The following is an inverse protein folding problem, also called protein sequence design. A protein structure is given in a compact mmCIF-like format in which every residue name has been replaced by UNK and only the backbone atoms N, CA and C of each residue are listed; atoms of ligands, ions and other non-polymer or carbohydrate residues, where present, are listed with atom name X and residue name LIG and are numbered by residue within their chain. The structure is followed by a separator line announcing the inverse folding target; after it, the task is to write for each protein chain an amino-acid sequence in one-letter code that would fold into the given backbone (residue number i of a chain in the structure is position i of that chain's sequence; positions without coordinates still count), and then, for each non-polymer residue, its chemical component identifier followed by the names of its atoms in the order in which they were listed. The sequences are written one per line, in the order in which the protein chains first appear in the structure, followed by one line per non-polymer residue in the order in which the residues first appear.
data_IF_139649528160
#
_entry.id   IF_139649528160
#
_cell.length_a   1.000
_cell.length_b   1.000
_cell.length_c   1.000
_cell.angle_alpha   90.00
_cell.angle_beta   90.00
_cell.angle_gamma   90.00
#
_symmetry.space_group_name_H-M   'P 1'
#
loop_
_entity.id
_entity.type
_entity.pdbx_description
1 polymer ?
#
# COMPACT_ATOMS: atom_id res chain seq x y z
N UNK A 1 -77.31 29.46 -32.80
CA UNK A 1 -76.59 27.89 -32.20
C UNK A 1 -75.03 28.12 -32.13
N UNK A 2 -74.91 27.65 -30.95
CA UNK A 2 -73.62 28.15 -30.51
C UNK A 2 -72.40 27.51 -30.46
N UNK A 3 -71.44 27.91 -31.16
CA UNK A 3 -70.00 27.71 -31.74
C UNK A 3 -68.83 28.34 -30.89
N UNK A 4 -69.19 29.17 -29.39
CA UNK A 4 -68.40 29.92 -29.11
C UNK A 4 -67.68 29.34 -27.53
N UNK A 5 -68.68 28.32 -27.23
CA UNK A 5 -68.38 27.78 -25.55
C UNK A 5 -67.65 26.92 -25.25
N UNK A 6 -67.16 26.20 -26.62
CA UNK A 6 -66.34 24.80 -26.58
C UNK A 6 -64.65 25.39 -26.39
N UNK A 7 -64.72 26.53 -27.01
CA UNK A 7 -63.14 26.87 -27.78
C UNK A 7 -62.36 27.43 -25.94
N UNK A 8 -63.47 28.01 -25.34
CA UNK A 8 -62.79 28.40 -23.73
C UNK A 8 -63.00 27.30 -22.90
N UNK A 9 -63.57 26.46 -22.96
CA UNK A 9 -63.40 25.65 -21.67
C UNK A 9 -61.62 24.12 -22.16
N UNK A 10 -61.61 24.19 -23.50
CA UNK A 10 -60.22 23.70 -23.87
C UNK A 10 -59.19 24.67 -23.72
N UNK A 11 -59.26 25.75 -23.50
CA UNK A 11 -58.25 26.84 -23.18
C UNK A 11 -57.98 26.56 -21.80
N UNK A 12 -58.51 26.67 -20.72
CA UNK A 12 -58.93 26.96 -19.45
C UNK A 12 -58.34 25.61 -19.16
N UNK A 13 -58.18 24.27 -19.41
CA UNK A 13 -58.19 22.99 -19.27
C UNK A 13 -56.59 22.87 -19.62
N UNK A 14 -56.18 23.39 -20.58
CA UNK A 14 -54.54 23.13 -20.88
C UNK A 14 -53.33 24.39 -20.17
N UNK A 15 -54.15 25.28 -19.63
CA UNK A 15 -53.31 26.32 -18.96
C UNK A 15 -52.51 26.27 -17.68
N UNK A 16 -53.05 25.01 -17.01
CA UNK A 16 -52.76 24.07 -15.85
C UNK A 16 -51.76 23.52 -15.94
N UNK A 17 -51.30 22.12 -17.22
CA UNK A 17 -50.91 21.33 -17.96
C UNK A 17 -49.34 22.32 -18.70
N UNK A 18 -49.75 23.62 -18.93
CA UNK A 18 -48.38 24.27 -19.43
C UNK A 18 -47.75 25.29 -18.52
N UNK A 19 -48.25 25.38 -17.14
CA UNK A 19 -48.14 26.30 -15.74
C UNK A 19 -47.07 24.88 -15.21
N UNK A 20 -47.48 23.69 -15.29
CA UNK A 20 -46.70 22.37 -14.55
C UNK A 20 -45.47 22.41 -15.14
N UNK A 21 -45.49 22.11 -16.45
CA UNK A 21 -44.44 22.21 -17.24
C UNK A 21 -43.14 23.14 -17.68
N UNK A 22 -43.96 24.49 -17.28
CA UNK A 22 -42.67 25.59 -16.83
C UNK A 22 -42.10 25.33 -15.44
N UNK A 23 -42.86 25.11 -14.61
CA UNK A 23 -41.76 24.68 -12.92
C UNK A 23 -41.16 23.55 -12.93
N UNK A 24 -41.58 22.99 -13.74
CA UNK A 24 -40.59 21.72 -14.27
C UNK A 24 -39.25 21.73 -14.79
N UNK A 25 -38.80 23.13 -15.22
CA UNK A 25 -37.37 23.59 -15.48
C UNK A 25 -37.14 24.25 -14.93
N UNK A 26 -37.18 24.22 -13.82
CA UNK A 26 -37.02 25.79 -12.86
C UNK A 26 -36.03 25.15 -11.76
N UNK A 27 -35.33 23.92 -11.81
CA UNK A 27 -34.10 23.66 -10.84
C UNK A 27 -33.08 23.32 -11.42
N UNK A 28 -32.64 23.62 -12.57
CA UNK A 28 -31.04 23.21 -12.58
C UNK A 28 -29.99 24.28 -12.69
N UNK A 29 -29.46 24.18 -11.24
CA UNK A 29 -28.18 25.20 -10.83
C UNK A 29 -27.58 25.61 -12.15
N UNK A 30 -27.54 26.96 -12.39
CA UNK A 30 -27.03 27.60 -13.31
C UNK A 30 -25.51 27.18 -13.51
N UNK A 31 -24.54 27.27 -13.92
CA UNK A 31 -22.83 27.62 -13.36
C UNK A 31 -22.76 28.95 -13.67
N UNK A 32 -21.73 29.22 -12.59
CA UNK A 32 -21.40 30.12 -12.09
C UNK A 32 -20.28 31.21 -13.19
N UNK A 33 -19.49 30.31 -14.18
CA UNK A 33 -18.76 30.76 -14.96
C UNK A 33 -18.44 29.60 -15.73
N UNK A 34 -18.29 30.35 -16.92
CA UNK A 34 -17.15 28.65 -18.08
C UNK A 34 -16.50 27.46 -16.93
N UNK A 35 -16.03 27.84 -16.21
CA UNK A 35 -15.05 26.66 -15.50
C UNK A 35 -16.11 25.88 -14.24
N UNK A 36 -17.08 26.21 -13.74
CA UNK A 36 -18.84 26.02 -13.22
C UNK A 36 -19.20 24.46 -14.18
N UNK A 37 -18.52 23.55 -14.54
CA UNK A 37 -18.85 22.70 -15.02
C UNK A 37 -18.50 21.37 -14.51
N UNK A 38 -19.53 20.13 -14.52
CA UNK A 38 -19.63 18.97 -13.92
C UNK A 38 -18.16 18.58 -14.54
N UNK A 39 -17.70 17.88 -15.04
CA UNK A 39 -16.69 17.56 -15.38
C UNK A 39 -15.21 18.53 -14.42
N UNK A 40 -15.23 19.90 -14.53
CA UNK A 40 -14.54 20.55 -13.28
C UNK A 40 -14.04 20.00 -12.52
N UNK A 41 -15.95 20.06 -11.29
CA UNK A 41 -15.89 19.77 -9.77
C UNK A 41 -15.72 18.10 -9.68
N UNK A 42 -15.79 16.81 -10.93
CA UNK A 42 -15.52 15.90 -10.57
C UNK A 42 -13.83 15.58 -10.71
N UNK A 43 -12.94 16.51 -11.46
CA UNK A 43 -11.48 16.56 -11.58
C UNK A 43 -11.03 16.94 -10.00
N UNK A 44 -11.49 17.93 -9.54
CA UNK A 44 -11.31 18.67 -8.19
C UNK A 44 -11.57 18.04 -7.03
N UNK A 45 -12.74 16.96 -6.94
CA UNK A 45 -13.19 16.18 -6.17
C UNK A 45 -11.98 14.64 -6.36
N UNK A 46 -11.75 14.38 -7.39
CA UNK A 46 -10.73 13.20 -7.45
C UNK A 46 -9.31 13.79 -6.92
N UNK A 47 -8.56 14.94 -7.26
CA UNK A 47 -7.31 15.39 -6.44
C UNK A 47 -7.75 15.50 -4.98
N UNK A 48 -8.72 15.85 -4.36
CA UNK A 48 -9.03 16.15 -2.89
C UNK A 48 -8.99 14.65 -2.48
N UNK A 49 -9.74 13.83 -3.30
CA UNK A 49 -9.36 11.91 -2.77
C UNK A 49 -8.16 11.86 -2.75
N UNK A 50 -7.26 12.06 -3.89
CA UNK A 50 -5.82 11.24 -3.85
C UNK A 50 -4.73 12.53 -2.10
N UNK A 51 -5.72 13.21 -1.75
CA UNK A 51 -4.80 14.03 -0.68
C UNK A 51 -5.71 13.45 0.55
N UNK A 52 -5.80 12.61 0.60
CA UNK A 52 -7.12 12.31 1.52
C UNK A 52 -8.24 13.19 1.85
N UNK A 53 -8.36 14.49 1.85
CA UNK A 53 -9.20 15.36 1.62
C UNK A 53 -11.02 14.89 1.04
N UNK A 54 -11.34 13.68 2.02
CA UNK A 54 -13.02 13.60 1.42
C UNK A 54 -14.18 14.09 1.10
N UNK A 55 -14.02 14.87 2.80
CA UNK A 55 -15.38 16.03 2.88
C UNK A 55 -15.45 17.25 1.74
N UNK A 56 -13.96 17.56 1.36
CA UNK A 56 -13.94 18.62 0.25
C UNK A 56 -13.86 17.92 -1.16
N UNK A 57 -13.74 16.52 -1.30
CA UNK A 57 -13.87 15.92 -2.70
C UNK A 57 -15.56 15.74 -2.75
N UNK A 58 -16.24 15.00 -1.28
CA UNK A 58 -17.68 15.46 -1.83
C UNK A 58 -18.57 16.74 -2.11
N UNK A 59 -17.96 17.66 -1.41
CA UNK A 59 -18.30 19.22 -1.97
C UNK A 59 -18.10 19.20 -3.36
N UNK A 60 -16.96 18.87 -3.74
CA UNK A 60 -17.22 19.15 -4.99
C UNK A 60 -17.65 18.03 -6.13
N UNK A 61 -17.69 16.71 -5.74
CA UNK A 61 -18.64 15.52 -6.47
C UNK A 61 -20.53 15.89 -6.03
N UNK A 62 -20.72 16.80 -5.32
CA UNK A 62 -22.31 17.47 -5.01
C UNK A 62 -22.45 18.57 -5.75
N UNK A 63 -21.52 19.83 -5.94
CA UNK A 63 -21.88 20.71 -7.03
C UNK A 63 -21.20 19.97 -8.56
N UNK A 64 -20.52 18.97 -8.88
CA UNK A 64 -20.69 18.66 -9.98
C UNK A 64 -22.46 17.52 -10.65
N UNK A 65 -22.76 17.02 -9.44
CA UNK A 65 -23.86 16.28 -9.06
C UNK A 65 -25.01 17.47 -9.46
N UNK A 66 -25.02 18.94 -8.78
CA UNK A 66 -26.26 19.49 -8.65
C UNK A 66 -26.17 20.46 -10.12
N UNK A 67 -25.08 20.55 -10.91
CA UNK A 67 -24.75 21.08 -12.21
C UNK A 67 -25.40 20.22 -13.11
N UNK A 68 -25.48 18.57 -13.45
CA UNK A 68 -25.95 17.61 -14.19
C UNK A 68 -26.26 16.65 -12.88
N UNK A 69 -27.52 16.52 -12.50
CA UNK A 69 -27.94 14.96 -11.57
C UNK A 69 -27.37 13.80 -12.43
N UNK A 70 -27.28 13.71 -13.96
CA UNK A 70 -27.22 12.92 -14.45
C UNK A 70 -25.25 12.02 -14.79
N UNK A 71 -24.67 13.10 -14.48
CA UNK A 71 -23.35 13.28 -14.21
C UNK A 71 -22.66 11.60 -13.05
N UNK A 72 -22.67 10.50 -14.28
CA UNK A 72 -22.01 9.49 -13.93
C UNK A 72 -21.04 9.72 -12.63
N UNK A 73 -20.19 9.88 -13.11
CA UNK A 73 -18.52 10.04 -12.57
C UNK A 73 -18.41 10.71 -11.38
N UNK A 74 -19.11 11.61 -11.05
CA UNK A 74 -19.45 12.25 -9.72
C UNK A 74 -19.87 11.49 -8.08
N UNK A 75 -20.43 10.62 -8.95
CA UNK A 75 -21.61 9.31 -8.17
C UNK A 75 -20.10 8.66 -8.27
N UNK A 76 -19.76 7.82 -8.91
CA UNK A 76 -18.45 6.93 -8.96
C UNK A 76 -17.44 7.55 -7.35
N UNK A 77 -16.77 8.78 -7.78
CA UNK A 77 -16.05 9.27 -7.16
C UNK A 77 -16.73 9.82 -5.63
N UNK A 78 -18.15 9.75 -5.28
CA UNK A 78 -18.60 9.64 -3.95
C UNK A 78 -18.17 8.68 -3.34
N UNK A 79 -18.68 7.63 -4.31
CA UNK A 79 -18.66 6.46 -3.99
C UNK A 79 -17.19 6.19 -3.28
N UNK A 80 -15.74 6.51 -4.03
CA UNK A 80 -15.08 6.14 -3.51
C UNK A 80 -13.95 7.13 -2.26
N UNK A 81 -14.99 8.19 -2.29
CA UNK A 81 -14.57 8.88 -1.21
C UNK A 81 -15.32 8.57 0.12
N UNK A 82 -16.40 8.08 0.10
CA UNK A 82 -17.01 7.29 1.16
C UNK A 82 -16.54 5.56 1.12
N UNK A 83 -15.69 4.95 0.92
CA UNK A 83 -15.18 3.75 0.74
C UNK A 83 -14.04 4.53 1.58
N UNK A 84 -13.08 5.27 1.03
CA UNK A 84 -11.80 5.63 1.96
C UNK A 84 -12.35 6.46 3.21
N UNK A 85 -13.67 6.63 3.70
CA UNK A 85 -14.36 7.00 4.71
C UNK A 85 -15.27 5.74 5.75
N UNK A 86 -14.86 4.61 5.50
CA UNK A 86 -15.46 3.69 6.04
C UNK A 86 -17.14 3.68 6.14
N UNK A 87 -17.55 4.27 5.35
CA UNK A 87 -18.73 4.51 4.93
C UNK A 87 -19.44 3.48 3.86
N UNK A 88 -18.88 1.77 3.93
CA UNK A 88 -19.58 1.32 2.98
C UNK A 88 -20.89 1.06 2.49
N UNK A 89 -21.56 1.21 3.21
CA UNK A 89 -22.91 1.76 2.95
C UNK A 89 -23.72 2.84 1.87
N UNK A 90 -23.01 3.66 2.05
CA UNK A 90 -22.88 4.70 1.43
C UNK A 90 -22.19 4.74 -0.35
N UNK A 91 -21.11 4.36 0.43
CA UNK A 91 -19.61 3.98 -1.09
C UNK A 91 -20.56 2.74 -2.10
N UNK A 92 -21.50 1.52 -2.05
CA UNK A 92 -21.97 1.24 -1.93
C UNK A 92 -23.59 1.73 -3.27
N UNK A 93 -24.41 2.23 -2.23
CA UNK A 93 -24.99 3.29 -3.01
C UNK A 93 -24.45 3.90 -4.25
N UNK A 94 -23.66 5.10 -3.83
CA UNK A 94 -23.33 5.59 -5.03
C UNK A 94 -22.42 5.00 -6.28
N UNK A 95 -21.76 3.81 -5.84
CA UNK A 95 -21.51 3.47 -6.77
C UNK A 95 -22.73 2.44 -7.71
N UNK A 96 -23.40 1.88 -6.86
CA UNK A 96 -24.57 1.64 -7.96
C UNK A 96 -25.43 2.73 -8.79
N UNK A 97 -25.70 3.79 -8.07
CA UNK A 97 -26.12 5.09 -9.21
C UNK A 97 -25.68 5.21 -10.18
N UNK A 98 -24.18 5.22 -10.28
CA UNK A 98 -23.22 5.23 -11.07
C UNK A 98 -23.20 4.30 -12.05
N UNK A 99 -23.33 3.29 -12.03
CA UNK A 99 -23.37 2.45 -12.79
C UNK A 99 -25.23 2.14 -12.94
N UNK A 100 -26.02 2.59 -12.59
CA UNK A 100 -27.28 3.05 -13.16
C UNK A 100 -26.90 4.18 -14.23
N UNK A 101 -26.49 4.40 -14.00
CA UNK A 101 -26.38 5.98 -14.86
C UNK A 101 -25.42 5.34 -16.51
N UNK A 102 -24.53 5.40 -16.11
CA UNK A 102 -23.85 5.32 -16.97
C UNK A 102 -22.82 3.73 -17.23
N UNK A 103 -23.75 2.54 -16.41
CA UNK A 103 -23.35 1.59 -16.78
C UNK A 103 -22.53 0.69 -17.98
N UNK A 104 -22.53 1.24 -18.99
CA UNK A 104 -21.84 1.28 -20.47
C UNK A 104 -20.21 1.87 -20.23
N UNK A 105 -20.06 2.95 -19.76
CA UNK A 105 -19.07 3.57 -20.15
C UNK A 105 -18.15 3.06 -19.19
N UNK A 106 -16.69 2.94 -20.11
CA UNK A 106 -15.56 2.61 -19.45
C UNK A 106 -15.17 3.15 -18.03
N UNK A 107 -14.85 4.52 -18.51
CA UNK A 107 -14.70 5.31 -17.06
C UNK A 107 -15.25 5.15 -16.45
N UNK A 108 -16.64 5.25 -16.41
CA UNK A 108 -17.65 5.19 -14.91
C UNK A 108 -17.84 3.44 -14.11
N UNK A 109 -17.24 2.37 -15.44
CA UNK A 109 -17.02 0.99 -14.66
C UNK A 109 -15.72 0.78 -13.94
N UNK A 110 -14.23 1.45 -14.33
CA UNK A 110 -13.19 1.78 -13.69
C UNK A 110 -13.46 2.34 -12.42
N UNK A 111 -14.13 3.46 -12.32
CA UNK A 111 -14.33 4.37 -11.09
C UNK A 111 -15.09 3.32 -10.27
N UNK A 112 -15.84 2.92 -10.55
CA UNK A 112 -17.13 1.74 -9.91
C UNK A 112 -16.21 0.65 -9.40
N UNK A 113 -14.85 0.20 -10.23
CA UNK A 113 -14.18 -1.18 -9.44
C UNK A 113 -13.47 -0.42 -8.81
N UNK A 114 -12.82 0.81 -8.43
CA UNK A 114 -11.87 1.09 -7.45
C UNK A 114 -12.58 1.22 -6.13
N UNK A 115 -13.91 1.64 -6.25
CA UNK A 115 -14.74 1.66 -5.40
C UNK A 115 -15.08 0.24 -4.44
N UNK A 116 -14.71 -1.07 -5.14
CA UNK A 116 -14.79 -1.99 -4.38
C UNK A 116 -12.89 -2.65 -4.32
N UNK A 117 -12.13 -1.87 -4.84
CA UNK A 117 -10.92 -2.23 -4.31
C UNK A 117 -10.56 -1.65 -2.90
N UNK A 118 -11.17 -0.40 -2.87
CA UNK A 118 -11.02 0.76 -1.55
C UNK A 118 -12.00 0.14 -0.27
N UNK A 119 -13.15 -0.72 -0.42
CA UNK A 119 -13.69 -1.88 0.21
C UNK A 119 -12.85 -3.03 0.60
N UNK A 120 -12.03 -3.24 0.47
CA UNK A 120 -11.23 -4.59 0.00
C UNK A 120 -11.24 -5.45 1.54
N UNK A 121 -11.05 -4.49 2.60
CA UNK A 121 -10.76 -4.70 3.91
C UNK A 121 -12.47 -4.78 4.99
N UNK A 122 -13.43 -4.74 3.96
CA UNK A 122 -14.84 -4.66 4.75
C UNK A 122 -15.63 -5.25 4.05
N UNK A 123 -15.33 -6.08 2.59
CA UNK A 123 -15.92 -6.39 1.77
C UNK A 123 -15.70 -7.93 1.05
N UNK A 124 -15.49 -8.89 1.73
CA UNK A 124 -15.17 -10.43 1.39
C UNK A 124 -15.28 -10.66 -0.03
N UNK A 125 -16.35 -10.05 -0.89
CA UNK A 125 -16.08 -10.06 -2.37
C UNK A 125 -16.11 -8.77 -3.26
N UNK A 126 -15.36 -8.01 -2.58
CA UNK A 126 -14.71 -7.12 -3.35
C UNK A 126 -14.11 -7.44 -4.47
N UNK A 127 -12.90 -8.41 -4.98
CA UNK A 127 -12.38 -9.08 -5.54
C UNK A 127 -13.16 -9.26 -7.09
N UNK A 128 -14.09 -10.12 -6.64
CA UNK A 128 -15.24 -10.69 -7.70
C UNK A 128 -16.21 -9.41 -8.25
N UNK A 129 -16.25 -8.19 -7.54
CA UNK A 129 -16.95 -7.29 -8.24
C UNK A 129 -16.07 -6.32 -8.71
N UNK A 130 -14.95 -5.92 -8.16
CA UNK A 130 -13.89 -4.94 -8.87
C UNK A 130 -13.37 -5.76 -10.35
N UNK A 131 -13.35 -7.06 -10.47
CA UNK A 131 -12.72 -7.82 -11.78
C UNK A 131 -14.24 -7.82 -13.06
N UNK A 132 -15.17 -7.93 -12.30
CA UNK A 132 -15.99 -7.99 -13.63
C UNK A 132 -16.13 -6.46 -14.45
N UNK A 133 -15.89 -5.81 -13.07
CA UNK A 133 -16.29 -3.83 -14.02
C UNK A 133 -15.12 -3.91 -14.52
N UNK A 134 -13.98 -4.51 -14.20
CA UNK A 134 -12.37 -4.22 -15.22
C UNK A 134 -12.32 -4.36 -16.05
N UNK A 135 -12.92 -6.23 -16.01
CA UNK A 135 -12.76 -6.82 -17.08
C UNK A 135 -14.17 -6.36 -18.69
N UNK A 136 -15.04 -5.48 -17.64
CA UNK A 136 -16.57 -4.96 -18.53
C UNK A 136 -15.74 -3.80 -18.90
N UNK A 137 -14.88 -2.90 -18.85
CA UNK A 137 -14.43 -1.75 -19.06
C UNK A 137 -13.23 -2.07 -19.67
N UNK A 138 -12.51 -2.49 -20.21
CA UNK A 138 -11.81 -3.23 -20.55
C UNK A 138 -12.04 -4.08 -21.99
N UNK A 139 -13.29 -4.73 -21.84
CA UNK A 139 -13.70 -5.45 -22.94
C UNK A 139 -14.79 -4.28 -23.73
N UNK A 140 -14.77 -3.29 -23.37
CA UNK A 140 -15.59 -1.89 -24.39
C UNK A 140 -14.13 -1.18 -24.78
N UNK A 141 -13.12 -1.29 -24.24
CA UNK A 141 -11.98 -0.10 -24.46
C UNK A 141 -10.93 -0.59 -24.15
N UNK A 142 -10.09 -1.44 -25.07
CA UNK A 142 -9.21 -2.71 -24.91
C UNK A 142 -7.65 -2.07 -24.47
N UNK A 143 -7.43 -0.54 -24.75
CA UNK A 143 -6.52 0.44 -24.08
C UNK A 143 -6.82 1.44 -23.04
N UNK A 144 -7.90 0.47 -22.00
CA UNK A 144 -8.13 1.84 -21.15
C UNK A 144 -7.15 1.77 -20.08
N UNK A 145 -6.48 2.75 -19.89
CA UNK A 145 -5.03 3.30 -18.99
C UNK A 145 -5.86 3.03 -17.60
N UNK A 146 -6.93 3.56 -16.95
CA UNK A 146 -7.16 3.71 -15.73
C UNK A 146 -7.95 2.19 -15.29
N UNK A 147 -8.21 1.69 -16.50
CA UNK A 147 -9.09 0.04 -15.95
C UNK A 147 -7.87 -0.88 -15.96
N UNK A 148 -6.87 -0.74 -16.71
CA UNK A 148 -5.33 -1.25 -16.69
C UNK A 148 -4.72 -1.59 -15.30
N UNK A 149 -4.84 0.10 -15.14
CA UNK A 149 -3.90 0.63 -13.65
C UNK A 149 -4.85 -0.11 -12.67
N UNK A 150 -5.82 -0.24 -12.77
CA UNK A 150 -6.64 -1.41 -11.38
C UNK A 150 -6.82 -1.97 -11.53
N UNK A 151 -6.21 -3.13 -12.48
CA UNK A 151 -6.22 -4.41 -12.74
C UNK A 151 -5.09 -4.98 -12.31
N UNK A 152 -4.08 -3.91 -12.45
CA UNK A 152 -3.08 -3.92 -11.39
C UNK A 152 -2.76 -4.12 -10.24
N UNK A 153 -3.69 -3.15 -9.51
CA UNK A 153 -3.79 -2.96 -7.92
C UNK A 153 -4.35 -3.95 -7.54
N UNK A 154 -5.46 -4.70 -8.25
CA UNK A 154 -6.70 -5.76 -7.92
C UNK A 154 -5.61 -7.49 -8.12
N UNK A 155 -4.90 -7.26 -8.90
CA UNK A 155 -3.32 -8.42 -8.98
C UNK A 155 -2.61 -8.37 -7.38
N UNK A 156 -2.28 -6.44 -7.46
CA UNK A 156 -1.25 -6.46 -6.00
C UNK A 156 -2.06 -6.86 -4.56
N UNK A 157 -3.30 -6.85 -4.78
CA UNK A 157 -3.93 -6.95 -3.26
C UNK A 157 -4.30 -8.02 -3.33
N UNK A 158 -4.32 -9.08 -4.45
CA UNK A 158 -4.32 -10.66 -4.48
C UNK A 158 -3.04 -11.46 -4.43
N UNK A 159 -1.96 -10.52 -3.84
CA UNK A 159 -0.56 -11.07 -3.85
C UNK A 159 0.05 -11.76 -5.08
N UNK A 160 -0.36 -11.59 -6.32
CA UNK A 160 -0.28 -11.74 -7.56
C UNK A 160 0.62 -10.82 -8.37
N UNK A 161 1.88 -10.74 -7.43
CA UNK A 161 2.85 -9.72 -7.66
C UNK A 161 3.34 -9.53 -9.31
N UNK A 162 3.53 -10.90 -10.14
CA UNK A 162 4.23 -11.15 -11.33
C UNK A 162 3.12 -10.34 -12.24
N UNK A 163 1.56 -10.56 -12.12
CA UNK A 163 0.17 -10.04 -12.56
C UNK A 163 0.47 -8.79 -12.54
N UNK A 164 0.57 -8.04 -11.49
CA UNK A 164 0.69 -6.57 -11.18
C UNK A 164 1.31 -5.77 -11.61
N UNK A 165 2.99 -6.25 -11.35
CA UNK A 165 3.98 -6.06 -12.30
C UNK A 165 4.09 -5.81 -13.92
N UNK A 166 3.03 -6.63 -14.90
CA UNK A 166 2.64 -6.83 -15.98
C UNK A 166 1.59 -5.77 -16.48
N UNK A 167 0.88 -5.32 -15.62
CA UNK A 167 -0.50 -4.28 -15.67
C UNK A 167 0.21 -2.92 -15.90
N UNK A 168 1.21 -2.71 -14.21
CA UNK A 168 1.85 -1.78 -14.48
C UNK A 168 3.19 -1.16 -15.54
N UNK A 169 3.66 -2.03 -16.01
CA UNK A 169 4.02 -1.98 -17.00
C UNK A 169 3.60 -1.33 -18.32
N UNK A 170 2.58 -2.11 -18.89
CA UNK A 170 1.46 -1.71 -19.66
C UNK A 170 1.32 -0.10 -19.42
N UNK A 171 0.66 0.27 -18.24
CA UNK A 171 0.00 1.23 -18.20
C UNK A 171 1.41 2.32 -18.10
N UNK A 172 2.42 2.17 -17.93
CA UNK A 172 4.00 3.43 -18.37
C UNK A 172 3.98 3.17 -19.75
N UNK A 173 3.86 2.03 -20.56
CA UNK A 173 3.73 2.20 -21.80
C UNK A 173 3.17 2.79 -22.92
N UNK A 174 1.55 3.15 -21.91
CA UNK A 174 0.83 3.73 -22.60
C UNK A 174 0.96 5.56 -22.82
N UNK A 175 2.27 5.91 -21.57
CA UNK A 175 2.57 7.18 -21.15
C UNK A 175 1.29 8.50 -21.15
N UNK A 176 0.33 7.67 -20.32
CA UNK A 176 -1.02 8.84 -20.48
C UNK A 176 -0.74 8.95 -18.66
N UNK A 177 -2.28 9.74 -18.02
CA UNK A 177 -2.28 10.48 -16.74
C UNK A 177 -2.15 9.19 -15.50
N UNK A 178 -2.40 7.68 -16.17
CA UNK A 178 -1.85 6.78 -14.99
C UNK A 178 -0.27 6.63 -14.83
N UNK A 179 0.55 7.14 -15.52
CA UNK A 179 2.13 6.98 -16.45
C UNK A 179 2.76 6.83 -14.77
N UNK A 180 2.95 7.84 -14.47
CA UNK A 180 3.60 8.40 -13.15
C UNK A 180 3.44 7.55 -11.64
N UNK A 181 2.23 7.29 -11.74
CA UNK A 181 1.76 6.67 -10.52
C UNK A 181 2.05 5.01 -10.58
N UNK A 182 1.70 4.51 -11.95
CA UNK A 182 2.10 2.91 -12.87
C UNK A 182 2.98 2.67 -12.36
N UNK A 183 4.19 3.72 -12.49
CA UNK A 183 5.80 3.19 -12.83
C UNK A 183 6.44 3.17 -11.00
N UNK A 184 5.91 4.15 -10.33
CA UNK A 184 6.12 3.64 -8.97
C UNK A 184 5.83 2.14 -8.58
N UNK A 185 4.59 1.57 -8.54
CA UNK A 185 3.70 0.81 -8.07
C UNK A 185 5.02 -0.63 -9.60
N UNK A 186 4.98 -0.20 -10.03
CA UNK A 186 5.74 -1.44 -10.95
C UNK A 186 6.92 -1.18 -10.45
N UNK A 187 7.59 -0.17 -10.24
CA UNK A 187 9.08 -1.13 -9.39
C UNK A 187 9.17 -1.61 -8.36
N UNK A 188 8.26 -1.15 -7.23
CA UNK A 188 7.92 -1.56 -5.96
C UNK A 188 7.48 -3.57 -6.54
N UNK A 189 6.70 -3.60 -7.49
CA UNK A 189 6.18 -4.69 -7.94
C UNK A 189 7.37 -5.68 -8.20
N UNK A 190 8.45 -5.16 -9.17
CA UNK A 190 9.52 -5.80 -9.41
C UNK A 190 10.27 -6.23 -7.81
N UNK A 191 10.21 -5.20 -7.01
CA UNK A 191 11.69 -5.51 -6.18
C UNK A 191 10.64 -6.65 -5.31
N UNK A 192 9.41 -6.56 -5.35
CA UNK A 192 8.81 -7.82 -4.56
C UNK A 192 8.78 -9.20 -5.02
N UNK A 193 8.31 -9.68 -6.88
CA UNK A 193 8.83 -10.64 -7.30
C UNK A 193 10.24 -10.62 -7.39
N UNK A 194 11.26 -10.38 -7.61
CA UNK A 194 12.73 -10.33 -7.20
C UNK A 194 12.57 -11.07 -5.26
N UNK A 195 12.40 -10.45 -4.77
CA UNK A 195 12.29 -11.01 -3.30
C UNK A 195 11.65 -12.22 -3.08
N UNK A 196 10.46 -12.98 -3.67
CA UNK A 196 10.00 -14.04 -3.71
C UNK A 196 9.42 -14.20 -2.42
N UNK A 197 8.58 -13.57 -1.45
CA UNK A 197 7.97 -13.36 -0.13
C UNK A 197 7.27 -14.82 -0.36
N UNK A 198 7.53 -16.10 0.98
CA UNK A 198 6.85 -17.35 0.72
C UNK A 198 6.25 -17.35 1.82
N UNK A 199 5.70 -16.54 2.66
CA UNK A 199 4.66 -16.35 3.74
C UNK A 199 3.97 -15.38 3.78
N UNK A 200 2.37 -15.55 4.09
CA UNK A 200 1.18 -14.85 4.08
C UNK A 200 1.37 -13.61 4.66
N UNK A 201 2.77 -13.55 5.45
CA UNK A 201 3.20 -12.41 6.73
C UNK A 201 4.21 -11.24 5.53
N UNK A 202 5.06 -12.15 5.01
CA UNK A 202 6.06 -11.69 4.11
C UNK A 202 5.28 -10.64 2.97
N UNK A 203 4.37 -11.63 2.18
CA UNK A 203 3.16 -11.23 0.76
C UNK A 203 2.80 -9.92 1.28
N UNK A 204 1.94 -9.52 2.73
CA UNK A 204 1.15 -8.44 3.57
C UNK A 204 2.27 -7.59 3.67
N UNK A 205 3.41 -7.43 4.46
CA UNK A 205 4.33 -6.55 4.74
C UNK A 205 4.87 -6.18 3.68
N UNK A 206 5.08 -6.63 2.21
CA UNK A 206 5.72 -6.19 1.18
C UNK A 206 5.10 -5.22 0.40
N UNK A 207 3.79 -4.70 0.69
CA UNK A 207 3.07 -3.82 0.63
C UNK A 207 2.96 -2.42 1.43
N UNK A 208 3.64 -2.43 2.39
CA UNK A 208 4.03 -0.72 3.62
C UNK A 208 5.03 -0.63 2.73
N UNK A 209 4.45 1.16 2.97
CA UNK A 209 5.67 1.86 2.56
C UNK A 209 6.54 2.27 3.23
N UNK A 210 6.33 1.96 4.87
CA UNK A 210 7.10 1.94 6.02
C UNK A 210 6.92 0.81 6.82
N UNK A 211 7.83 -0.34 7.47
CA UNK A 211 7.82 -1.09 8.17
C UNK A 211 8.22 -0.61 9.58
N UNK A 212 7.35 -1.62 10.58
CA UNK A 212 7.37 -1.02 11.90
C UNK A 212 9.00 -2.61 12.51
N UNK A 213 9.31 -2.08 13.55
CA UNK A 213 10.02 -3.17 14.14
C UNK A 213 9.44 -3.87 14.58
N UNK A 214 8.30 -4.06 14.53
CA UNK A 214 7.41 -5.81 15.00
C UNK A 214 7.17 -6.58 13.36
N UNK A 215 6.96 -5.76 12.29
CA UNK A 215 7.07 -6.30 11.18
C UNK A 215 8.49 -6.71 10.73
N UNK A 216 9.69 -6.10 10.92
CA UNK A 216 10.79 -6.70 10.96
C UNK A 216 11.08 -7.79 11.84
N UNK A 217 10.64 -7.65 13.22
CA UNK A 217 10.65 -9.47 13.47
C UNK A 217 10.42 -10.37 12.97
N UNK A 218 8.91 -10.31 12.48
CA UNK A 218 8.36 -11.24 11.45
C UNK A 218 9.08 -11.52 10.40
N UNK A 219 9.31 -10.55 9.84
CA UNK A 219 10.27 -10.97 8.43
C UNK A 219 11.07 -11.83 8.49
N UNK A 220 12.28 -11.29 9.59
CA UNK A 220 13.47 -12.01 9.96
C UNK A 220 12.85 -13.51 10.24
N UNK A 221 11.87 -13.45 11.35
CA UNK A 221 11.29 -14.92 11.85
C UNK A 221 11.07 -16.05 10.36
N UNK A 222 10.07 -15.08 10.03
CA UNK A 222 8.88 -15.91 8.94
C UNK A 222 9.64 -16.48 7.56
N UNK A 223 10.43 -15.18 6.96
CA UNK A 223 11.08 -15.66 5.78
C UNK A 223 12.73 -15.75 5.44
N UNK A 224 13.13 -15.35 6.82
CA UNK A 224 14.60 -15.66 6.92
C UNK A 224 14.80 -17.13 7.47
N UNK A 225 13.82 -17.84 8.61
CA UNK A 225 13.73 -18.55 9.63
C UNK A 225 14.50 -18.90 10.60
N UNK A 226 14.74 -17.41 10.85
CA UNK A 226 16.42 -17.13 11.69
C UNK A 226 16.74 -18.18 12.99
N UNK A 227 15.64 -18.81 13.67
CA UNK A 227 15.73 -19.75 14.69
C UNK A 227 16.69 -20.80 14.26
N UNK A 228 16.22 -21.84 13.03
CA UNK A 228 16.80 -22.57 11.99
C UNK A 228 17.97 -22.48 11.90
N UNK A 229 18.54 -20.96 11.45
CA UNK A 229 19.85 -20.85 11.26
C UNK A 229 20.80 -20.83 12.53
N UNK A 230 20.52 -20.16 13.37
CA UNK A 230 20.95 -20.02 14.86
C UNK A 230 21.38 -21.59 15.27
N UNK A 231 20.67 -22.18 14.86
CA UNK A 231 20.50 -23.36 15.82
C UNK A 231 20.97 -24.48 15.00
N UNK A 232 21.54 -23.94 13.88
CA UNK A 232 22.56 -25.21 13.25
C UNK A 232 23.95 -25.08 13.35
N UNK A 233 24.19 -23.39 14.18
CA UNK A 233 25.55 -22.96 14.09
C UNK A 233 25.85 -23.48 15.85
N UNK A 234 24.43 -23.44 16.32
CA UNK A 234 25.08 -23.31 17.96
C UNK A 234 24.87 -25.10 18.36
N UNK A 235 24.51 -26.09 16.83
CA UNK A 235 24.97 -27.32 17.37
C UNK A 235 25.76 -28.35 17.08
N UNK A 236 26.53 -28.11 18.58
CA UNK A 236 27.74 -28.76 17.55
C UNK A 236 27.87 -29.88 17.34
N UNK A 237 28.87 -30.63 16.21
CA UNK A 237 28.50 -31.69 15.56
C UNK A 237 28.65 -33.64 16.14
N UNK A 238 29.27 -33.04 17.52
CA UNK A 238 29.40 -33.92 18.31
C UNK A 238 29.16 -33.60 19.74
N UNK A 239 28.20 -33.08 20.43
CA UNK A 239 28.34 -32.11 21.40
C UNK A 239 27.01 -32.86 23.03
N UNK A 240 27.14 -33.76 23.85
CA UNK A 240 26.53 -33.75 25.10
C UNK A 240 26.28 -32.22 25.48
N UNK A 241 25.08 -31.94 25.42
CA UNK A 241 24.06 -30.29 26.47
C UNK A 241 23.76 -30.85 27.98
N UNK A 242 24.59 -30.48 28.77
CA UNK A 242 23.99 -30.76 29.91
C UNK A 242 22.75 -30.81 30.39
N UNK A 243 22.16 -30.99 31.01
CA UNK A 243 20.76 -30.60 31.53
C UNK A 243 20.49 -29.25 32.27
N UNK A 244 21.58 -28.47 32.80
CA UNK A 244 21.71 -27.28 32.92
C UNK A 244 21.48 -26.02 31.44
N UNK A 245 22.55 -26.47 30.80
CA UNK A 245 22.67 -25.94 29.60
C UNK A 245 21.58 -26.14 28.86
N UNK A 246 20.57 -27.26 28.63
CA UNK A 246 19.31 -27.59 28.04
C UNK A 246 18.06 -26.65 28.98
N UNK A 247 18.08 -26.64 30.51
CA UNK A 247 17.09 -25.90 31.22
C UNK A 247 17.62 -24.49 30.80
N UNK A 248 19.10 -23.54 30.45
CA UNK A 248 19.25 -22.69 30.44
C UNK A 248 18.76 -21.95 29.03
N UNK A 249 19.09 -22.75 27.86
CA UNK A 249 18.30 -22.36 26.61
C UNK A 249 16.69 -22.39 26.42
N UNK A 250 16.00 -23.60 27.58
CA UNK A 250 14.75 -23.47 27.53
C UNK A 250 14.10 -22.46 28.88
N UNK A 251 14.76 -21.65 29.46
CA UNK A 251 14.12 -21.05 30.19
C UNK A 251 13.73 -19.70 29.10
N UNK A 252 12.09 -19.44 29.73
CA UNK A 252 11.83 -18.17 28.89
C UNK A 252 12.14 -16.97 29.52
N UNK A 253 13.45 -16.77 28.72
CA UNK A 253 13.59 -15.03 28.98
C UNK A 253 12.70 -14.06 29.05
N UNK A 254 12.04 -13.55 30.22
CA UNK A 254 10.58 -12.38 29.96
C UNK A 254 10.93 -11.47 28.60
N UNK A 255 9.90 -11.41 27.62
CA UNK A 255 10.27 -10.22 27.00
C UNK A 255 10.23 -9.23 26.94
N UNK A 256 10.43 -8.66 25.77
CA UNK A 256 10.26 -6.91 26.28
C UNK A 256 8.99 -6.73 27.01
N UNK A 257 8.89 -5.36 27.72
CA UNK A 257 8.03 -5.33 28.64
C UNK A 257 6.32 -4.77 27.98
N UNK A 258 6.94 -4.50 26.41
CA UNK A 258 5.14 -3.83 25.65
C UNK A 258 5.17 -4.97 24.68
N UNK A 259 5.88 -5.83 24.08
CA UNK A 259 5.31 -7.33 23.53
C UNK A 259 4.22 -7.91 23.93
N UNK A 260 4.04 -7.69 25.10
CA UNK A 260 2.73 -8.60 26.20
C UNK A 260 1.56 -8.15 25.04
N UNK A 261 0.87 -9.66 25.00
CA UNK A 261 -0.39 -9.06 23.77
C UNK A 261 -0.43 -8.60 22.70
N UNK A 262 0.79 -7.85 22.00
CA UNK A 262 1.17 -7.34 20.90
C UNK A 262 1.01 -8.66 19.57
N UNK A 263 0.27 -8.38 18.71
CA UNK A 263 -0.02 -9.50 17.15
C UNK A 263 1.58 -10.21 17.20
N UNK A 264 2.85 -9.34 16.91
CA UNK A 264 3.87 -10.15 16.83
C UNK A 264 4.71 -10.34 18.19
N UNK A 265 4.22 -10.91 19.32
CA UNK A 265 4.94 -11.12 20.54
C UNK A 265 5.79 -12.14 20.06
N UNK A 266 5.05 -12.94 19.92
CA UNK A 266 5.91 -14.87 19.52
C UNK A 266 7.16 -14.31 19.00
N UNK A 267 7.83 -13.86 17.72
CA UNK A 267 8.52 -13.35 16.97
C UNK A 267 9.46 -12.18 17.57
N UNK A 268 8.78 -11.35 18.32
CA UNK A 268 9.59 -10.39 19.32
C UNK A 268 10.52 -11.00 20.14
N UNK A 269 9.92 -11.79 20.80
CA UNK A 269 10.21 -12.77 21.93
C UNK A 269 11.55 -13.43 21.55
N UNK A 270 11.28 -14.26 20.17
CA UNK A 270 12.18 -14.92 19.56
C UNK A 270 13.55 -13.97 18.82
N UNK A 271 13.00 -13.07 18.62
CA UNK A 271 14.42 -11.93 18.54
C UNK A 271 14.90 -11.31 18.99
N UNK A 272 14.18 -11.38 20.11
CA UNK A 272 15.15 -10.37 21.51
C UNK A 272 16.24 -10.99 22.33
N UNK A 273 16.22 -12.65 22.05
CA UNK A 273 16.57 -13.96 22.60
C UNK A 273 17.94 -13.64 21.98
N UNK A 274 18.09 -13.44 20.60
CA UNK A 274 19.21 -13.47 20.14
C UNK A 274 19.96 -12.15 19.99
N UNK A 275 19.24 -11.35 20.70
CA UNK A 275 20.15 -10.03 20.92
C UNK A 275 19.77 -8.90 18.96
N UNK A 276 19.22 -9.40 18.15
CA UNK A 276 19.43 -8.94 16.82
C UNK A 276 18.58 -7.52 17.11
N UNK A 277 17.30 -7.82 17.64
CA UNK A 277 16.69 -6.06 17.90
C UNK A 277 16.73 -5.91 19.09
N UNK A 278 17.11 -4.44 19.66
CA UNK A 278 16.61 -4.14 20.76
C UNK A 278 15.13 -4.61 21.61
N UNK A 279 15.54 -4.88 23.06
CA UNK A 279 14.34 -4.83 23.26
C UNK A 279 14.89 -6.09 24.36
N UNK A 280 15.93 -5.84 25.77
CA UNK A 280 16.23 -6.51 26.61
C UNK A 280 14.73 -7.10 27.66
N UNK A 281 14.98 -8.61 27.90
CA UNK A 281 13.65 -8.52 29.22
C UNK A 281 13.56 -7.53 29.61
N UNK A 282 12.32 -7.13 29.99
CA UNK A 282 12.06 -5.70 30.65
C UNK A 282 11.78 -4.43 30.08
N UNK A 283 12.90 -4.27 29.42
CA UNK A 283 12.78 -3.00 28.51
C UNK A 283 12.21 -2.76 27.28
N UNK A 284 11.66 -1.72 26.68
CA UNK A 284 10.31 -1.23 26.02
C UNK A 284 11.11 -1.92 24.29
N UNK A 285 10.69 -2.35 23.96
CA UNK A 285 10.75 -3.04 22.06
C UNK A 285 10.22 -1.64 21.39
N UNK A 286 9.06 -1.08 21.64
CA UNK A 286 8.48 -0.36 20.64
C UNK A 286 8.18 -0.72 19.44
N UNK A 287 7.36 -2.07 19.33
CA UNK A 287 6.83 -2.58 18.59
C UNK A 287 6.19 -2.32 17.46
N UNK A 288 5.31 -1.11 17.28
CA UNK A 288 4.74 -0.15 16.60
C UNK A 288 5.47 1.00 16.05
N UNK A 289 6.73 1.13 16.22
CA UNK A 289 7.58 2.29 15.68
C UNK A 289 8.42 2.08 14.66
N UNK A 290 8.09 2.84 13.25
CA UNK A 290 8.79 2.80 12.33
C UNK A 290 10.15 1.98 12.28
N UNK A 291 10.74 1.35 11.99
CA UNK A 291 11.90 1.31 11.85
C UNK A 291 13.26 2.22 10.39
N UNK A 292 13.78 2.79 11.05
CA UNK A 292 14.79 3.56 10.20
C UNK A 292 16.03 2.69 9.75
N UNK A 293 16.59 2.91 8.18
CA UNK A 293 17.61 2.36 7.63
C UNK A 293 18.53 2.15 8.92
N UNK A 294 19.27 3.17 9.43
CA UNK A 294 20.50 2.68 10.68
C UNK A 294 20.11 1.83 10.95
N UNK A 295 18.62 1.50 11.71
CA UNK A 295 18.41 0.49 12.80
C UNK A 295 18.18 -1.25 12.11
N UNK A 296 18.20 -0.29 10.75
CA UNK A 296 17.55 -2.02 10.17
C UNK A 296 18.81 -2.44 9.33
N UNK A 297 19.92 -1.84 9.40
CA UNK A 297 21.85 -2.08 9.20
C UNK A 297 21.95 -2.87 10.19
N UNK A 298 21.76 -2.38 11.78
CA UNK A 298 22.24 -2.52 13.00
C UNK A 298 21.81 -3.61 13.51
N UNK A 299 20.77 -4.42 12.87
CA UNK A 299 19.73 -5.68 12.85
C UNK A 299 20.38 -6.58 11.93
N UNK A 300 20.61 -6.14 10.82
CA UNK A 300 21.31 -7.17 9.61
C UNK A 300 22.99 -6.98 10.21
N UNK A 301 23.36 -5.94 10.37
CA UNK A 301 25.05 -6.61 10.74
C UNK A 301 25.15 -7.50 12.17
N UNK A 302 24.25 -7.53 13.06
CA UNK A 302 24.14 -8.32 14.67
C UNK A 302 23.38 -9.96 13.92
N UNK A 303 22.70 -9.57 12.97
CA UNK A 303 22.15 -10.94 12.15
C UNK A 303 23.76 -12.12 11.48
N UNK A 304 24.45 -11.24 10.83
CA UNK A 304 25.32 -11.57 9.90
C UNK A 304 26.59 -12.09 11.23
N UNK A 305 26.89 -11.64 11.58
CA UNK A 305 27.84 -11.96 12.77
C UNK A 305 27.77 -12.83 13.71
N UNK A 306 26.16 -13.06 14.06
CA UNK A 306 25.61 -14.21 14.89
C UNK A 306 25.84 -15.75 13.92
N UNK A 307 25.10 -15.24 12.25
CA UNK A 307 25.72 -16.27 12.07
C UNK A 307 26.58 -16.92 10.94
N UNK A 308 27.64 -15.98 10.78
CA UNK A 308 29.09 -16.24 10.33
C UNK A 308 29.64 -16.42 11.72
N UNK A 309 29.33 -16.19 12.53
CA UNK A 309 30.66 -16.28 13.95
C UNK A 309 31.89 -14.78 13.73
N UNK A 310 31.36 -14.16 12.82
CA UNK A 310 32.53 -13.36 12.63
C UNK A 310 32.52 -11.94 13.23
N UNK A 311 33.10 -11.72 14.72
CA UNK A 311 33.12 -10.48 15.53
C UNK A 311 33.94 -9.72 15.05
N UNK A 312 34.52 -9.93 13.70
CA UNK A 312 35.31 -8.37 13.26
C UNK A 312 34.40 -7.91 12.42
N UNK A 313 33.13 -8.65 11.71
CA UNK A 313 32.04 -7.49 10.91
C UNK A 313 31.56 -6.67 12.12
N UNK A 314 31.59 -6.36 13.00
CA UNK A 314 31.06 -5.18 13.53
C UNK A 314 31.86 -3.95 14.03
N UNK A 315 33.03 -4.38 13.81
CA UNK A 315 34.38 -3.13 13.70
C UNK A 315 34.97 -2.98 12.38
N UNK A 316 34.69 -3.47 11.42
CA UNK A 316 35.12 -3.43 10.32
C UNK A 316 35.80 -2.51 9.47
N UNK A 317 34.49 -1.33 9.39
CA UNK A 317 34.77 -0.17 9.05
C UNK A 317 34.92 0.73 9.64
N UNK A 318 35.46 0.83 11.08
CA UNK A 318 35.93 2.09 11.69
C UNK A 318 37.11 2.41 11.18
N UNK A 319 37.19 3.88 11.74
CA UNK A 319 38.10 4.56 11.32
C UNK A 319 38.18 4.95 9.79
N UNK A 320 37.26 4.32 8.73
CA UNK A 320 37.45 4.91 7.53
C UNK A 320 37.03 6.03 7.13
N UNK A 321 38.25 6.93 6.40
CA UNK A 321 38.07 8.29 6.02
C UNK A 321 38.68 8.20 4.50
N UNK A 322 37.75 8.95 3.81
CA UNK A 322 36.85 9.49 3.79
C UNK A 322 35.52 8.34 4.14
N UNK A 323 34.47 8.81 4.55
CA UNK A 323 33.05 8.37 4.13
C UNK A 323 32.78 8.24 3.47
N UNK A 324 32.26 6.78 3.23
CA UNK A 324 31.43 6.11 1.71
C UNK A 324 30.30 7.25 1.67
N UNK A 325 29.32 7.62 2.65
CA UNK A 325 28.26 8.35 1.89
C UNK A 325 28.36 9.76 2.23
N UNK A 326 27.42 10.61 1.65
CA UNK A 326 27.57 12.08 1.46
C UNK A 326 27.32 12.59 2.75
N UNK A 327 26.20 11.86 3.59
CA UNK A 327 25.15 12.69 4.20
C UNK A 327 25.69 11.61 5.42
N UNK A 328 26.41 10.81 5.82
CA UNK A 328 26.28 10.26 7.12
C UNK A 328 28.22 9.86 7.50
N UNK A 329 28.47 10.44 8.21
CA UNK A 329 30.21 10.85 8.83
C UNK A 329 30.62 9.63 9.41
N UNK A 330 31.87 9.27 9.36
CA UNK A 330 32.25 8.05 9.44
C UNK A 330 32.75 7.75 11.54
N UNK A 331 32.53 8.36 11.86
CA UNK A 331 32.11 8.64 13.56
C UNK A 331 30.36 8.42 13.56
N UNK A 332 29.45 8.41 12.94
CA UNK A 332 28.13 7.87 13.39
C UNK A 332 28.01 6.61 13.92
N UNK A 333 27.47 6.29 14.78
CA UNK A 333 27.37 5.15 15.62
C UNK A 333 26.79 3.60 14.49
N UNK A 334 26.04 4.16 13.78
CA UNK A 334 25.49 2.98 12.97
C UNK A 334 26.67 2.80 11.52
N UNK A 335 27.68 3.66 11.71
CA UNK A 335 28.10 3.78 10.56
C UNK A 335 28.87 2.51 9.64
N UNK A 336 29.24 1.92 10.97
CA UNK A 336 29.80 0.40 10.33
C UNK A 336 29.01 -0.42 9.51
N UNK A 337 27.47 -0.89 10.79
CA UNK A 337 26.58 -1.14 9.99
C UNK A 337 25.92 -1.31 8.10
N UNK A 338 26.15 0.26 8.32
CA UNK A 338 25.62 0.74 6.88
C UNK A 338 26.62 0.58 5.80
N UNK A 339 27.84 0.50 5.99
CA UNK A 339 29.15 0.28 5.30
C UNK A 339 29.06 -1.00 4.64
N UNK A 340 28.84 -1.75 5.81
CA UNK A 340 28.68 -3.29 5.92
C UNK A 340 27.30 -3.88 4.69
N UNK A 341 25.94 -3.24 4.94
CA UNK A 341 25.18 -3.40 4.62
C UNK A 341 25.03 -3.13 2.80
N UNK A 342 25.56 -2.01 2.31
CA UNK A 342 26.33 -1.40 1.05
C UNK A 342 27.20 -2.21 0.60
N UNK A 343 27.95 -2.33 1.36
CA UNK A 343 29.31 -3.44 0.12
C UNK A 343 28.63 -4.93 -0.11
N UNK A 344 27.76 -5.38 1.11
CA UNK A 344 27.21 -6.69 0.83
C UNK A 344 26.00 -6.86 -0.45
N UNK A 345 25.39 -5.29 -0.43
CA UNK A 345 24.04 -5.23 -1.20
C UNK A 345 22.87 -5.90 -0.65
N UNK A 346 22.94 -5.58 0.61
CA UNK A 346 21.93 -5.63 1.90
C UNK A 346 21.15 -4.41 1.42
N UNK A 347 21.65 -3.32 1.70
CA UNK A 347 20.97 -2.29 1.51
C UNK A 347 22.23 -0.84 0.69
N UNK A 348 21.68 -0.14 -0.23
CA UNK A 348 22.32 0.89 -0.91
C UNK A 348 22.12 2.26 -0.97
N UNK A 349 23.42 2.70 -1.06
CA UNK A 349 22.95 4.27 -0.90
C UNK A 349 22.41 4.52 -2.10
N UNK A 350 21.86 5.83 -2.33
CA UNK A 350 21.15 6.40 -3.52
C UNK A 350 22.70 6.22 -4.68
N UNK A 351 22.49 5.98 -5.89
CA UNK A 351 23.62 5.88 -6.61
C UNK A 351 23.78 7.27 -7.22
N UNK A 352 23.25 8.34 -7.54
CA UNK A 352 23.18 9.47 -7.91
C UNK A 352 23.75 10.66 -6.98
N UNK A 353 23.09 11.06 -5.72
CA UNK A 353 23.78 11.39 -4.91
C UNK A 353 24.36 11.21 -4.12
N UNK A 354 25.02 9.69 -3.70
CA UNK A 354 25.89 8.91 -2.82
C UNK A 354 24.94 9.24 -1.51
N UNK A 355 24.12 9.81 -0.85
CA UNK A 355 23.92 9.66 0.37
C UNK A 355 22.74 8.44 0.68
N UNK A 356 22.96 7.80 1.84
CA UNK A 356 22.17 6.72 2.60
C UNK A 356 20.80 6.79 2.93
N UNK A 357 20.78 8.32 3.62
CA UNK A 357 19.05 8.66 4.40
C UNK A 357 18.95 7.72 5.70
N UNK A 358 19.73 7.74 6.75
CA UNK A 358 19.84 7.02 7.73
C UNK A 358 18.65 7.02 8.66
N UNK A 359 18.01 8.06 8.37
CA UNK A 359 17.25 8.67 9.08
C UNK A 359 15.37 8.11 8.81
N UNK A 360 15.76 7.47 7.31
CA UNK A 360 14.45 7.30 6.44
C UNK A 360 14.32 5.70 6.76
N UNK A 361 12.50 6.00 7.00
CA UNK A 361 12.05 4.52 6.96
C UNK A 361 12.55 3.56 6.05
N UNK A 362 12.08 2.30 6.29
CA UNK A 362 12.00 0.91 5.45
C UNK A 362 11.15 0.43 4.62
N UNK A 363 10.98 0.11 3.76
CA UNK A 363 9.76 -0.52 2.67
C UNK A 363 9.79 -1.52 3.39
N UNK A 364 8.79 -2.40 2.94
CA UNK A 364 8.27 -3.81 2.88
C UNK A 364 8.93 -4.53 1.87
N UNK A 365 8.96 -3.90 0.59
CA UNK A 365 9.49 -4.78 -0.51
C UNK A 365 11.05 -4.27 -0.43
N UNK A 366 11.87 -3.50 0.02
CA UNK A 366 13.13 -2.97 0.48
C UNK A 366 13.90 -4.22 1.46
N UNK A 367 12.76 -4.48 2.35
CA UNK A 367 12.90 -5.45 3.46
C UNK A 367 13.22 -6.48 3.04
N UNK A 368 12.66 -7.06 2.17
CA UNK A 368 12.43 -8.24 1.85
C UNK A 368 13.25 -8.63 0.48
N UNK A 369 13.13 -7.37 0.19
CA UNK A 369 14.68 -7.34 -1.11
C UNK A 369 16.27 -8.15 -0.54
N UNK A 370 15.95 -7.07 0.65
CA UNK A 370 17.20 -7.00 1.59
C UNK A 370 17.66 -8.48 2.21
N UNK A 371 16.45 -9.01 2.88
CA UNK A 371 16.77 -10.53 3.34
C UNK A 371 16.93 -11.68 2.22
N UNK A 372 16.37 -11.04 1.06
CA UNK A 372 16.66 -12.43 -0.06
C UNK A 372 17.97 -12.18 -0.46
N UNK A 373 18.70 -11.04 -0.34
CA UNK A 373 20.24 -11.07 -0.87
C UNK A 373 20.68 -11.46 0.24
N UNK A 374 20.73 -11.18 1.55
CA UNK A 374 21.01 -12.02 2.86
C UNK A 374 21.37 -13.68 2.97
N UNK A 375 20.46 -13.93 2.32
CA UNK A 375 20.39 -15.52 2.23
C UNK A 375 21.36 -16.02 0.87
N UNK A 376 21.46 -15.04 -0.26
CA UNK A 376 21.65 -15.76 -1.49
C UNK A 376 23.08 -15.53 -0.89
N UNK A 377 23.64 -14.27 -0.26
CA UNK A 377 25.09 -14.11 0.28
C UNK A 377 25.63 -15.19 1.22
N UNK A 378 24.59 -15.53 1.92
CA UNK A 378 24.98 -16.96 2.45
C UNK A 378 24.84 -18.43 2.29
N UNK A 379 24.59 -18.49 0.61
CA UNK A 379 23.99 -20.02 0.20
C UNK A 379 23.13 -20.35 0.79
N UNK A 380 22.10 -19.75 1.48
CA UNK A 380 20.94 -20.20 2.39
C UNK A 380 19.80 -20.49 1.53
N UNK A 381 19.30 -21.86 1.01
CA UNK A 381 17.98 -22.02 0.45
C UNK A 381 17.33 -23.02 1.71
N UNK A 382 16.14 -22.99 1.64
CA UNK A 382 15.14 -23.20 2.71
C UNK A 382 14.01 -24.28 1.56
#
# INVERSE_FOLDING_TARGET
MNYTSRFGDILLRLFPIVFILLYISACAVKPASDLDSPEYHHKAGMRHVEMGQYNEALTSFNRATDLDKKFAPAYAGMGIAYANMDDKKKAKKYAGKAQDLAGKDPDVLTLCARVWIDLRHQEKKWYKKAEKLLKKALKRKKNHEGATYYTGELFLYQYEFSQAEDHFRKVVEMKGEYSAKADKMWQMSQKIVRAMPGTPAGKKIALYEEITRADLAVLLAEELKISTLIDRQTTPATGFQTPEEMRKANTPAGGPSDSKGHWAEVWINELSRYGILEGAPGQPFYPDEPINRAEYCIAIQRLLTIVTGDAGLETRYFGENPSRFQDVPSSHPAYNAMALCAERGFMQADMITGRFGPGESVAGADALLSIRSFQNALRITF
#
